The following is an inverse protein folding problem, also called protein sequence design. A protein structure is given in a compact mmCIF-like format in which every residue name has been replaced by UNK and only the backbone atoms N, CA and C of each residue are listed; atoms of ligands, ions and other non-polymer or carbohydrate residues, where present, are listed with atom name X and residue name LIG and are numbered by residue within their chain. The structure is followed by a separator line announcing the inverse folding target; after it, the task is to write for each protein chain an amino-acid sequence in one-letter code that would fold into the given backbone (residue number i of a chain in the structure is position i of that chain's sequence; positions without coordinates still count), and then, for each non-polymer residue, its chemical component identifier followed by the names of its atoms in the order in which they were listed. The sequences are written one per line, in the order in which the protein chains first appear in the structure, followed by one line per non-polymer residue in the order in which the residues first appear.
data_IF_060373224313
#
_entry.id   IF_060373224313
#
_cell.length_a   1.000
_cell.length_b   1.000
_cell.length_c   1.000
_cell.angle_alpha   90.00
_cell.angle_beta   90.00
_cell.angle_gamma   90.00
#
_symmetry.space_group_name_H-M   'P 1'
#
loop_
_entity.id
_entity.type
_entity.pdbx_description
1 polymer ?
#
# COMPACT_ATOMS: atom_id res chain seq x y z
N UNK A 1 3.55 21.27 9.04
CA UNK A 1 2.35 20.16 9.45
C UNK A 1 3.16 18.94 9.30
N UNK A 2 2.85 18.01 9.50
CA UNK A 2 3.71 16.42 9.41
C UNK A 2 2.24 15.93 8.48
N UNK A 3 2.26 15.78 7.42
CA UNK A 3 1.33 15.73 6.09
C UNK A 3 1.55 14.19 5.78
N UNK A 4 2.34 13.47 6.12
CA UNK A 4 2.73 12.16 5.64
C UNK A 4 3.51 11.17 6.36
N UNK A 5 3.52 9.84 6.79
CA UNK A 5 4.56 9.25 7.73
C UNK A 5 4.75 7.71 6.86
N UNK A 6 5.91 7.18 6.78
CA UNK A 6 6.05 5.83 6.44
C UNK A 6 6.96 5.65 7.62
N UNK A 7 6.58 3.67 7.55
CA UNK A 7 7.53 2.98 8.75
C UNK A 7 8.88 2.40 8.07
N UNK A 8 10.02 3.10 8.72
CA UNK A 8 11.59 3.10 7.87
C UNK A 8 11.64 0.95 7.38
N UNK A 9 11.08 0.27 8.59
CA UNK A 9 11.71 -0.94 8.11
C UNK A 9 10.37 -1.81 8.02
N UNK A 10 9.53 -0.94 6.99
CA UNK A 10 8.33 -1.87 7.09
C UNK A 10 8.10 -3.11 5.81
N UNK A 11 7.79 -4.18 5.94
CA UNK A 11 8.00 -5.41 5.04
C UNK A 11 7.21 -5.81 4.01
N UNK A 12 6.59 -4.44 3.52
CA UNK A 12 6.00 -4.34 2.77
C UNK A 12 5.32 -2.89 2.42
N UNK A 13 4.49 -2.36 2.82
CA UNK A 13 3.44 -0.85 2.04
C UNK A 13 3.04 -0.45 3.72
N UNK A 14 3.53 0.52 4.50
CA UNK A 14 2.91 1.47 5.57
C UNK A 14 3.32 2.83 5.38
N UNK A 15 2.12 3.72 4.79
CA UNK A 15 2.35 4.94 4.76
C UNK A 15 1.03 5.35 4.99
N UNK A 16 1.20 6.42 6.28
CA UNK A 16 0.24 7.32 6.68
C UNK A 16 0.24 8.49 6.17
N UNK A 17 -1.12 9.59 5.55
CA UNK A 17 -1.45 10.33 5.14
C UNK A 17 -2.36 11.18 5.63
N UNK A 18 -2.34 12.47 6.35
CA UNK A 18 -3.17 13.55 6.89
C UNK A 18 -4.43 13.79 5.97
N UNK A 19 -4.31 14.03 4.79
CA UNK A 19 -5.51 14.26 4.24
C UNK A 19 -6.15 13.65 3.14
N UNK A 20 -7.28 13.40 2.64
CA UNK A 20 -8.51 12.31 2.28
C UNK A 20 -7.66 12.17 0.63
N UNK A 21 -7.02 11.21 0.71
CA UNK A 21 -6.41 11.46 -1.07
C UNK A 21 -8.04 10.44 -1.66
N UNK A 22 -8.92 9.46 -0.69
CA UNK A 22 -9.81 9.09 -1.32
C UNK A 22 -11.06 9.59 -2.23
N UNK A 23 -10.71 11.22 -1.73
CA UNK A 23 -11.88 12.10 -2.60
C UNK A 23 -11.21 12.51 -3.72
N UNK A 24 -9.95 12.32 -4.42
CA UNK A 24 -9.31 12.49 -5.31
C UNK A 24 -8.60 11.67 -6.12
N UNK A 25 -9.01 10.42 -6.01
CA UNK A 25 -8.46 9.33 -6.54
C UNK A 25 -8.21 8.97 -7.82
N UNK A 26 -9.25 9.61 -8.52
CA UNK A 26 -10.03 9.51 -9.99
C UNK A 26 -9.68 10.74 -10.91
N UNK A 27 -8.46 11.65 -10.21
CA UNK A 27 -8.72 13.19 -10.36
C UNK A 27 -7.31 13.71 -10.46
N UNK A 28 -7.11 13.13 -9.04
CA UNK A 28 -5.64 13.76 -8.43
C UNK A 28 -4.40 12.35 -9.09
N UNK A 29 -3.66 13.06 -9.19
CA UNK A 29 -2.50 11.67 -9.70
C UNK A 29 -1.74 11.40 -8.46
N UNK A 30 -1.36 12.14 -7.51
CA UNK A 30 -0.91 11.66 -6.23
C UNK A 30 -1.93 10.45 -5.37
N UNK A 31 -3.13 11.11 -5.39
CA UNK A 31 -4.09 10.31 -4.69
C UNK A 31 -3.96 8.95 -5.64
N UNK A 32 -3.88 8.84 -6.59
CA UNK A 32 -4.34 7.78 -8.03
C UNK A 32 -3.41 6.68 -7.61
N UNK A 33 -2.06 7.20 -7.44
CA UNK A 33 -0.89 6.48 -7.11
C UNK A 33 -0.27 5.95 -5.87
N UNK A 34 -1.06 6.27 -4.40
CA UNK A 34 -1.17 5.87 -3.10
C UNK A 34 -1.83 5.24 -3.68
N UNK A 35 -3.14 4.66 -3.79
CA UNK A 35 -3.89 3.78 -3.94
C UNK A 35 -3.32 2.37 -4.78
N UNK A 36 -2.93 2.40 -6.25
CA UNK A 36 -2.26 2.13 -7.06
C UNK A 36 -0.97 1.11 -6.02
N UNK A 37 -0.30 1.57 -5.77
CA UNK A 37 1.10 1.07 -4.72
C UNK A 37 0.34 0.39 -3.77
N UNK A 38 -0.43 0.91 -2.81
CA UNK A 38 -1.40 0.20 -1.84
C UNK A 38 -1.67 -1.56 -2.26
N UNK A 39 -2.72 -1.14 -3.48
CA UNK A 39 -3.07 -2.41 -4.12
C UNK A 39 -1.93 -3.56 -4.36
N UNK A 40 -0.86 -3.40 -5.56
CA UNK A 40 0.43 -3.73 -5.89
C UNK A 40 0.46 -4.37 -4.57
N UNK A 41 0.91 -3.57 -3.43
CA UNK A 41 1.76 -4.37 -2.41
C UNK A 41 0.52 -5.84 -1.79
N UNK A 42 -0.92 -5.20 -1.60
CA UNK A 42 -1.87 -6.28 -1.10
C UNK A 42 -1.46 -7.03 -1.72
N UNK A 43 -1.46 -7.48 -3.21
CA UNK A 43 -1.23 -8.44 -4.26
C UNK A 43 0.13 -9.40 -3.62
N UNK A 44 0.97 -8.48 -4.03
CA UNK A 44 1.91 -9.12 -3.34
C UNK A 44 2.23 -9.79 -2.45
N UNK A 45 1.45 -9.10 -1.69
CA UNK A 45 1.65 -9.81 -0.08
C UNK A 45 0.87 -11.58 0.18
N UNK A 46 -0.65 -10.84 -0.42
CA UNK A 46 -1.11 -12.25 -1.33
C UNK A 46 -0.77 -13.50 -1.83
N UNK A 47 -0.10 -13.19 -2.42
CA UNK A 47 1.02 -14.05 -3.62
C UNK A 47 1.94 -14.70 -2.82
N UNK A 48 2.63 -14.09 -2.27
CA UNK A 48 4.04 -14.68 -0.94
C UNK A 48 2.90 -15.29 0.19
N UNK A 49 2.20 -15.02 0.69
CA UNK A 49 1.31 -15.83 1.84
C UNK A 49 0.63 -16.99 1.00
N UNK A 50 0.24 -17.02 0.12
CA UNK A 50 -0.23 -18.44 -1.10
C UNK A 50 1.06 -19.23 -1.44
N UNK A 51 2.13 -18.92 -2.01
CA UNK A 51 3.31 -19.30 -1.86
C UNK A 51 3.68 -20.20 -0.84
N UNK A 52 4.12 -19.50 0.47
CA UNK A 52 4.83 -20.27 1.51
C UNK A 52 3.11 -21.26 2.21
N UNK A 53 2.49 -21.08 1.77
CA UNK A 53 1.38 -22.16 1.78
C UNK A 53 1.90 -23.29 1.16
N UNK A 54 1.74 -23.31 0.21
CA UNK A 54 1.67 -24.74 -0.82
C UNK A 54 3.18 -25.36 -0.78
N UNK A 55 4.18 -24.44 0.13
CA UNK A 55 5.39 -24.82 0.22
C UNK A 55 5.25 -25.78 1.56
N UNK A 56 4.45 -25.30 2.57
CA UNK A 56 4.36 -26.20 3.88
C UNK A 56 3.44 -27.39 4.16
N UNK A 57 2.70 -27.51 2.39
CA UNK A 57 2.21 -28.63 2.14
C UNK A 57 3.25 -29.85 1.31
#
# INVERSE_FOLDING_TARGET
TIEAVSVKEARAFAVGVQWHPEYWVKSDSNSAKIFRAFGDAVRLHAAAKAGARAAAE
#
